data_IF_974076213577
#
_entry.id   IF_974076213577
#
_cell.length_a   1.000
_cell.length_b   1.000
_cell.length_c   1.000
_cell.angle_alpha   90.00
_cell.angle_beta   90.00
_cell.angle_gamma   90.00
#
_symmetry.space_group_name_H-M   'P 1'
#
loop_
_entity.id
_entity.type
_entity.pdbx_description
1 polymer ?
#
# COMPACT_ATOMS: atom_id res chain seq x y z
N UNK A 1 17.25 -90.90 25.26
CA UNK A 1 17.17 -89.11 25.85
C UNK A 1 17.69 -88.73 25.24
N UNK A 2 16.79 -87.28 24.02
CA UNK A 2 18.19 -86.15 23.26
C UNK A 2 17.68 -85.00 23.82
N UNK A 3 18.70 -84.73 24.26
CA UNK A 3 18.35 -82.86 24.64
C UNK A 3 17.89 -82.25 23.79
N UNK A 4 17.49 -81.30 23.66
CA UNK A 4 17.02 -80.47 22.26
C UNK A 4 18.21 -78.85 22.52
N UNK A 5 18.39 -78.39 21.53
CA UNK A 5 19.21 -77.62 21.08
C UNK A 5 18.57 -76.33 21.11
N UNK A 6 19.29 -75.20 21.45
CA UNK A 6 18.47 -73.98 21.95
C UNK A 6 19.10 -72.90 20.47
N UNK A 7 17.61 -73.16 19.64
CA UNK A 7 17.52 -71.72 18.72
C UNK A 7 17.95 -70.08 18.81
N UNK A 8 18.28 -69.46 18.03
CA UNK A 8 19.34 -68.03 18.00
C UNK A 8 18.22 -67.40 18.68
N UNK A 9 18.31 -66.57 19.18
CA UNK A 9 17.62 -64.68 19.70
C UNK A 9 19.03 -63.57 19.08
N UNK A 10 19.29 -63.68 17.86
CA UNK A 10 19.94 -62.76 17.66
C UNK A 10 19.63 -61.91 15.94
N UNK A 11 18.31 -61.94 15.55
CA UNK A 11 17.94 -61.48 14.38
C UNK A 11 16.97 -60.38 14.43
N UNK A 12 16.44 -59.62 15.96
CA UNK A 12 15.47 -58.74 16.06
C UNK A 12 16.28 -57.42 16.05
N UNK A 13 17.24 -57.23 16.27
CA UNK A 13 18.02 -56.00 17.06
C UNK A 13 18.50 -54.80 15.57
N UNK A 14 18.69 -55.33 14.15
CA UNK A 14 19.53 -55.08 13.12
C UNK A 14 18.32 -53.75 12.66
N UNK A 15 17.14 -54.57 12.45
CA UNK A 15 15.98 -53.82 11.63
C UNK A 15 14.93 -52.61 12.47
N UNK A 16 15.14 -52.31 13.69
CA UNK A 16 14.68 -51.07 14.32
C UNK A 16 15.41 -49.69 14.40
N UNK A 17 17.08 -49.39 13.77
CA UNK A 17 17.61 -48.80 13.75
C UNK A 17 17.65 -47.87 12.20
N UNK A 18 17.20 -48.57 11.55
CA UNK A 18 17.05 -48.32 10.45
C UNK A 18 16.13 -47.53 9.49
N UNK A 19 14.67 -47.04 10.81
CA UNK A 19 14.04 -46.53 10.28
C UNK A 19 13.90 -45.12 10.98
N UNK A 20 14.73 -44.79 12.47
CA UNK A 20 14.79 -43.50 12.99
C UNK A 20 16.01 -42.65 11.67
N UNK A 21 16.43 -43.04 10.95
CA UNK A 21 17.48 -42.22 10.28
C UNK A 21 17.03 -41.94 8.96
N UNK A 22 15.74 -42.40 8.36
CA UNK A 22 14.84 -41.80 7.42
C UNK A 22 13.69 -40.62 7.61
N UNK A 23 13.34 -40.61 9.21
CA UNK A 23 12.47 -39.44 9.70
C UNK A 23 13.05 -38.15 9.65
N UNK A 24 14.79 -37.88 9.35
CA UNK A 24 15.17 -37.01 9.88
C UNK A 24 15.82 -36.08 8.21
N UNK A 25 15.24 -36.50 7.03
CA UNK A 25 15.64 -35.67 6.24
C UNK A 25 14.17 -35.35 5.06
N UNK A 26 13.36 -35.11 6.10
CA UNK A 26 12.27 -34.60 5.30
C UNK A 26 11.31 -33.52 5.53
N UNK A 27 11.68 -32.97 6.68
CA UNK A 27 11.48 -31.30 7.09
C UNK A 27 12.09 -30.80 6.76
N UNK A 28 12.99 -30.23 5.63
CA UNK A 28 13.03 -28.93 4.67
C UNK A 28 12.01 -29.15 3.89
N UNK A 29 10.81 -28.75 4.35
CA UNK A 29 9.89 -28.30 3.52
C UNK A 29 10.28 -27.01 3.30
N UNK A 30 10.86 -26.40 1.96
CA UNK A 30 10.87 -24.96 1.89
C UNK A 30 9.48 -24.29 2.52
N UNK A 31 9.59 -23.37 3.60
CA UNK A 31 8.24 -22.54 4.29
C UNK A 31 8.29 -21.65 2.95
N UNK A 32 7.34 -21.54 2.34
CA UNK A 32 7.04 -20.84 1.24
C UNK A 32 7.41 -19.28 1.78
N UNK A 33 8.48 -18.89 0.74
CA UNK A 33 9.24 -17.51 0.93
C UNK A 33 8.50 -16.65 1.41
N UNK A 34 7.72 -16.17 2.63
CA UNK A 34 7.32 -15.02 2.44
C UNK A 34 7.90 -14.28 1.60
N UNK A 35 6.62 -14.20 0.77
CA UNK A 35 6.38 -12.75 -0.42
C UNK A 35 5.83 -11.82 0.31
N UNK A 36 7.29 -10.94 0.93
CA UNK A 36 7.10 -9.89 1.31
C UNK A 36 5.55 -8.86 0.42
N UNK A 37 4.47 -8.53 0.93
CA UNK A 37 3.30 -7.93 0.47
C UNK A 37 4.15 -6.37 0.74
N UNK A 38 3.40 -5.33 0.29
CA UNK A 38 3.09 -3.94 0.81
C UNK A 38 2.48 -4.03 2.20
N UNK A 39 2.85 -3.13 3.14
CA UNK A 39 1.83 -3.19 4.33
C UNK A 39 0.95 -3.85 4.21
N UNK A 40 0.65 -4.83 5.13
CA UNK A 40 -0.23 -5.94 5.00
C UNK A 40 -1.25 -5.44 5.14
N UNK A 41 -2.89 -6.14 4.84
CA UNK A 41 -3.73 -5.81 4.98
C UNK A 41 -4.39 -5.28 6.22
N UNK A 42 -3.82 -6.05 6.86
CA UNK A 42 -4.24 -5.21 8.45
C UNK A 42 -3.59 -4.21 8.60
N UNK A 43 -2.88 -4.12 8.19
CA UNK A 43 -1.94 -2.40 8.53
C UNK A 43 -2.86 -0.83 7.07
N UNK A 44 -2.86 -1.54 6.37
CA UNK A 44 -3.94 -0.48 5.56
C UNK A 44 -5.17 -0.69 6.69
N UNK A 45 -5.91 -1.57 7.06
CA UNK A 45 -6.96 -1.39 7.83
C UNK A 45 -6.78 -0.68 8.96
N UNK A 46 -5.89 -0.77 9.70
CA UNK A 46 -5.44 0.09 11.00
C UNK A 46 -4.75 1.29 10.41
N UNK A 47 -4.35 1.77 9.50
CA UNK A 47 -4.25 3.25 8.97
C UNK A 47 -5.19 4.19 8.53
N UNK A 48 -6.28 3.16 7.79
CA UNK A 48 -7.00 3.94 6.93
C UNK A 48 -8.28 3.90 8.22
N UNK A 49 -8.53 3.19 9.27
CA UNK A 49 -9.32 3.28 10.33
C UNK A 49 -9.08 4.09 11.01
N UNK A 50 -7.67 4.51 11.46
CA UNK A 50 -7.34 6.10 12.03
C UNK A 50 -7.16 7.14 11.43
N UNK A 51 -7.30 7.26 10.25
CA UNK A 51 -7.23 8.34 9.58
C UNK A 51 -8.78 8.53 9.25
N UNK A 52 -9.31 8.25 9.01
CA UNK A 52 -11.26 8.57 8.81
C UNK A 52 -12.05 8.65 9.50
N UNK A 53 -12.79 9.75 9.93
CA UNK A 53 -13.55 9.88 11.05
C UNK A 53 -15.41 9.27 10.37
N UNK A 54 -15.22 7.95 9.94
CA UNK A 54 -16.42 7.36 8.76
C UNK A 54 -17.27 6.70 9.61
N UNK A 55 -18.32 6.89 9.26
CA UNK A 55 -19.46 5.27 9.80
C UNK A 55 -18.91 4.01 9.90
N UNK A 56 -19.36 3.15 10.84
CA UNK A 56 -19.16 1.69 10.57
C UNK A 56 -18.65 0.75 9.62
N UNK A 57 -20.12 0.91 8.40
CA UNK A 57 -20.32 -0.26 7.60
C UNK A 57 -19.68 0.69 5.82
N UNK A 58 -19.38 2.37 6.21
CA UNK A 58 -18.50 2.79 5.56
C UNK A 58 -17.25 2.28 5.32
N UNK A 59 -16.83 2.74 6.87
CA UNK A 59 -15.25 2.37 6.94
C UNK A 59 -14.74 1.17 6.41
N UNK A 60 -15.56 0.31 6.68
CA UNK A 60 -15.15 -1.65 6.84
C UNK A 60 -15.36 -1.76 5.08
N UNK A 61 -15.90 -0.87 4.64
CA UNK A 61 -16.00 -1.53 3.32
C UNK A 61 -14.43 -0.75 2.09
N UNK A 62 -14.34 0.54 3.06
CA UNK A 62 -13.15 1.33 2.57
C UNK A 62 -11.35 0.39 3.06
N UNK A 63 -12.03 0.02 4.68
CA UNK A 63 -10.49 -0.36 5.17
C UNK A 63 -10.44 -1.68 5.36
N UNK A 64 -11.57 -2.56 5.11
CA UNK A 64 -11.55 -4.21 5.74
C UNK A 64 -9.90 -4.59 5.41
N UNK A 65 -8.90 -5.45 5.76
CA UNK A 65 -8.08 -6.08 5.69
C UNK A 65 -8.17 -7.09 4.69
N UNK A 66 -9.24 -7.60 4.22
CA UNK A 66 -9.50 -8.38 2.89
C UNK A 66 -10.00 -8.13 1.97
N UNK A 67 -10.87 -7.63 1.94
CA UNK A 67 -12.27 -7.04 1.23
C UNK A 67 -12.33 -5.43 0.78
N UNK A 68 -11.76 -4.44 1.98
CA UNK A 68 -11.63 -3.12 1.81
C UNK A 68 -11.15 -2.25 0.59
N UNK A 69 -11.77 -1.51 0.38
CA UNK A 69 -11.05 -0.71 -1.35
C UNK A 69 -10.06 -0.31 -1.54
N UNK A 70 -9.09 -0.22 -0.14
CA UNK A 70 -7.59 0.50 -0.27
C UNK A 70 -6.57 -0.60 -0.32
N UNK A 71 -7.64 -2.04 0.03
CA UNK A 71 -6.64 -3.33 -0.44
C UNK A 71 -7.00 -4.19 -1.86
N UNK A 72 -7.38 -3.15 -2.63
CA UNK A 72 -7.69 -3.65 -3.95
C UNK A 72 -6.70 -4.15 -4.79
N UNK A 73 -5.56 -3.33 -4.51
CA UNK A 73 -4.59 -3.09 -5.58
C UNK A 73 -3.45 -4.30 -4.68
N UNK A 74 -3.89 -4.79 -3.76
CA UNK A 74 -2.77 -5.97 -3.43
C UNK A 74 -3.33 -7.15 -3.81
N UNK A 75 -4.47 -7.42 -4.97
CA UNK A 75 -4.92 -8.40 -5.44
C UNK A 75 -4.57 -8.23 -6.99
N UNK A 76 -4.30 -9.49 -7.21
CA UNK A 76 -3.49 -9.77 -8.92
C UNK A 76 -4.94 -9.17 -9.75
N UNK A 77 -4.95 -8.56 -10.83
CA UNK A 77 -3.10 -8.53 -11.81
C UNK A 77 -2.34 -7.15 -11.29
N UNK A 78 -2.89 -6.56 -10.35
CA UNK A 78 -2.48 -5.29 -9.86
C UNK A 78 -1.35 -5.17 -8.57
N UNK A 79 -1.15 -6.56 -8.17
CA UNK A 79 -0.08 -6.60 -6.65
C UNK A 79 1.36 -6.74 -7.48
N UNK A 80 1.85 -6.55 -8.43
CA UNK A 80 3.31 -6.86 -9.32
C UNK A 80 3.34 -5.62 -10.35
N UNK A 81 2.28 -4.40 -9.83
CA UNK A 81 3.05 -3.21 -10.21
C UNK A 81 3.32 -1.92 -9.77
N UNK A 82 4.14 -2.15 -9.78
CA UNK A 82 5.75 -1.03 -8.96
C UNK A 82 4.56 0.44 -8.68
N UNK A 83 4.51 1.04 -9.51
CA UNK A 83 4.00 2.43 -9.22
C UNK A 83 2.30 2.37 -8.51
N UNK A 84 1.55 1.27 -8.45
CA UNK A 84 0.41 0.84 -7.05
C UNK A 84 0.69 1.24 -5.92
N UNK A 85 2.27 0.73 -5.68
CA UNK A 85 3.06 0.43 -4.58
C UNK A 85 4.15 1.57 -4.30
N UNK A 86 4.14 2.41 -5.01
CA UNK A 86 5.30 3.48 -4.53
C UNK A 86 6.66 2.81 -4.52
N UNK A 87 6.58 1.62 -5.30
CA UNK A 87 8.37 0.77 -5.86
C UNK A 87 9.14 1.43 -6.40
N UNK A 88 10.47 1.02 -6.29
CA UNK A 88 11.56 1.22 -7.70
C UNK A 88 11.89 2.64 -8.08
N UNK A 89 11.58 3.50 -6.92
CA UNK A 89 12.29 4.88 -6.75
C UNK A 89 13.49 4.87 -6.27
N UNK A 90 14.17 3.73 -5.80
CA UNK A 90 15.40 3.71 -5.36
C UNK A 90 16.83 3.97 -6.13
N UNK A 91 17.06 4.52 -5.43
CA UNK A 91 18.57 5.38 -5.41
C UNK A 91 19.41 6.04 -4.36
N UNK A 92 20.79 5.75 -4.82
CA UNK A 92 21.42 6.56 -3.78
C UNK A 92 22.57 7.25 -4.09
N UNK A 93 22.68 8.80 -3.77
CA UNK A 93 23.95 9.35 -3.88
C UNK A 93 25.02 8.33 -3.89
N UNK A 94 26.25 9.39 -4.96
CA UNK A 94 27.56 8.18 -4.77
C UNK A 94 28.30 8.46 -3.66
N UNK A 95 27.99 9.47 -2.39
CA UNK A 95 28.55 9.73 -1.26
C UNK A 95 27.88 8.07 -0.47
N UNK A 96 27.55 7.64 -0.36
CA UNK A 96 26.86 5.95 0.01
C UNK A 96 26.98 5.25 -0.82
N UNK A 97 26.88 5.02 -2.07
CA UNK A 97 27.29 3.91 -3.15
C UNK A 97 27.74 4.88 -4.29
N UNK A 98 29.07 4.75 -4.46
CA UNK A 98 29.47 5.49 -5.98
C UNK A 98 29.39 4.72 -6.76
N UNK A 99 29.11 3.40 -6.96
CA UNK A 99 28.65 3.22 -8.75
C UNK A 99 27.31 2.26 -8.18
N UNK A 100 25.95 2.68 -7.76
CA UNK A 100 24.92 2.96 -7.59
C UNK A 100 24.67 2.55 -9.31
N UNK A 101 23.57 1.17 -9.30
CA UNK A 101 22.93 0.98 -10.98
C UNK A 101 21.87 1.99 -11.42
N UNK A 102 21.68 3.22 -10.71
CA UNK A 102 20.57 3.76 -11.45
C UNK A 102 20.94 4.90 -11.06
N UNK A 103 20.56 6.05 -11.82
CA UNK A 103 20.53 7.62 -11.98
C UNK A 103 19.56 8.15 -11.53
N UNK A 104 19.12 8.98 -10.40
CA UNK A 104 18.58 9.78 -10.24
C UNK A 104 17.01 10.26 -10.24
N UNK A 105 17.33 10.35 -11.96
CA UNK A 105 16.19 10.42 -12.90
C UNK A 105 15.50 9.69 -13.10
N UNK A 106 16.11 7.93 -13.39
CA UNK A 106 15.26 7.05 -13.09
C UNK A 106 13.94 6.77 -11.76
N UNK A 107 15.17 6.81 -11.42
CA UNK A 107 14.09 6.59 -9.48
C UNK A 107 13.10 7.58 -9.87
N UNK A 108 13.07 8.88 -10.14
CA UNK A 108 12.19 9.75 -9.62
C UNK A 108 10.76 9.60 -11.19
N UNK A 109 11.12 9.14 -12.08
CA UNK A 109 10.24 8.54 -12.71
C UNK A 109 9.46 7.80 -12.51
N UNK A 110 9.75 6.69 -11.32
CA UNK A 110 9.42 6.06 -10.81
C UNK A 110 8.09 6.39 -9.89
N UNK A 111 8.74 7.14 -9.08
CA UNK A 111 7.85 7.86 -7.69
C UNK A 111 7.21 8.88 -9.09
N UNK A 112 7.06 9.23 -10.11
CA UNK A 112 6.06 10.27 -10.64
C UNK A 112 5.22 9.32 -10.94
N UNK A 113 5.17 8.18 -11.57
CA UNK A 113 3.94 7.04 -11.90
C UNK A 113 3.60 6.87 -10.94
N UNK A 114 3.87 6.80 -9.65
CA UNK A 114 3.28 6.64 -8.49
C UNK A 114 2.16 7.59 -7.95
N UNK A 115 2.77 9.14 -7.88
CA UNK A 115 2.16 9.99 -8.10
C UNK A 115 0.83 10.46 -8.77
N UNK A 116 1.24 9.75 -10.15
CA UNK A 116 0.21 10.21 -11.23
C UNK A 116 -1.15 9.44 -11.11
N UNK A 117 -0.47 7.77 -10.31
CA UNK A 117 -2.03 7.05 -10.13
C UNK A 117 -2.73 7.44 -8.92
N UNK A 118 -2.39 7.94 -7.70
CA UNK A 118 -3.27 8.81 -7.41
C UNK A 118 -4.06 9.90 -7.73
N UNK A 119 -3.27 11.09 -8.46
CA UNK A 119 -3.97 11.68 -9.08
C UNK A 119 -4.93 11.49 -10.13
N UNK A 120 -4.63 10.53 -10.92
CA UNK A 120 -6.03 9.83 -11.71
C UNK A 120 -6.90 9.50 -11.54
N UNK A 121 -6.28 8.63 -10.14
CA UNK A 121 -7.71 7.87 -9.10
C UNK A 121 -8.76 9.31 -8.42
N UNK A 122 -7.95 10.12 -7.83
CA UNK A 122 -8.41 11.55 -7.54
C UNK A 122 -9.33 11.93 -8.27
N UNK A 123 -8.83 11.98 -9.52
CA UNK A 123 -9.69 12.36 -10.74
C UNK A 123 -11.09 11.63 -11.12
N UNK A 124 -11.41 10.15 -10.90
CA UNK A 124 -11.94 9.51 -11.01
C UNK A 124 -13.11 9.35 -9.66
N UNK A 125 -12.24 9.93 -8.77
CA UNK A 125 -13.44 9.84 -7.74
C UNK A 125 -14.57 10.74 -7.46
N UNK A 126 -14.01 12.52 -7.66
CA UNK A 126 -14.33 13.78 -7.80
C UNK A 126 -15.75 13.50 -9.05
N UNK A 127 -15.83 12.55 -10.02
CA UNK A 127 -16.60 12.33 -11.09
C UNK A 127 -17.19 11.25 -10.49
N UNK A 128 -16.89 10.46 -9.95
CA UNK A 128 -18.27 9.47 -9.59
C UNK A 128 -18.81 9.93 -8.12
N UNK A 129 -18.60 10.96 -7.67
CA UNK A 129 -18.88 11.60 -6.43
C UNK A 129 -20.27 12.27 -7.07
N UNK A 130 -20.57 12.67 -8.26
CA UNK A 130 -21.53 13.26 -9.20
C UNK A 130 -23.03 12.30 -8.84
N UNK A 131 -22.25 11.16 -9.07
CA UNK A 131 -23.96 10.21 -8.93
C UNK A 131 -24.50 9.78 -7.24
N UNK A 132 -24.00 10.54 -6.19
CA UNK A 132 -24.47 10.22 -5.28
C UNK A 132 -25.44 11.05 -4.67
N UNK A 133 -25.82 12.57 -5.18
CA UNK A 133 -26.94 12.63 -5.09
C UNK A 133 -27.95 13.28 -6.39
N UNK A 134 -28.91 13.71 -6.57
CA UNK A 134 -29.85 14.02 -7.29
C UNK A 134 -29.27 15.52 -7.99
N UNK A 135 -30.00 16.24 -9.29
CA UNK A 135 -29.83 17.54 -9.19
C UNK A 135 -30.08 18.48 -8.48
N UNK A 136 -31.11 18.27 -7.12
CA UNK A 136 -32.08 19.05 -5.97
C UNK A 136 -30.84 19.17 -5.19
N UNK A 137 -30.14 18.22 -5.28
CA UNK A 137 -28.32 18.02 -4.15
C UNK A 137 -29.69 16.81 -3.40
N UNK A 138 -30.55 15.95 -3.47
CA UNK A 138 -31.02 15.02 -2.49
C UNK A 138 -30.02 13.81 -2.49
N UNK A 139 -29.65 12.94 -1.77
CA UNK A 139 -29.24 11.65 -1.59
C UNK A 139 -29.65 11.09 -2.68
N UNK A 140 -29.12 10.08 -3.21
CA UNK A 140 -29.58 9.05 -3.98
C UNK A 140 -29.63 7.48 -3.04
N UNK A 141 -30.47 7.06 -3.01
CA UNK A 141 -30.71 5.89 -2.23
C UNK A 141 -30.36 4.80 -2.99
N UNK A 142 -30.23 4.64 -4.15
CA UNK A 142 -29.99 3.34 -4.84
C UNK A 142 -28.21 3.78 -4.91
N UNK A 143 -28.23 5.23 -5.03
CA UNK A 143 -26.49 4.82 -5.37
C UNK A 143 -25.19 4.71 -4.08
N UNK A 144 -26.16 5.36 -2.84
CA UNK A 144 -25.34 5.18 -1.52
C UNK A 144 -25.63 3.92 -0.84
N UNK A 145 -26.53 3.29 -1.27
CA UNK A 145 -26.59 1.46 -0.72
C UNK A 145 -25.68 1.02 -0.35
N UNK A 146 -25.08 0.28 0.83
CA UNK A 146 -24.07 -0.54 1.11
C UNK A 146 -24.89 -2.27 1.59
N UNK A 147 -25.61 -2.43 0.94
CA UNK A 147 -26.30 -3.75 1.95
C UNK A 147 -25.93 -5.09 0.93
N UNK A 148 -25.57 -4.45 -0.01
CA UNK A 148 -24.60 -5.77 -0.91
C UNK A 148 -22.97 -5.22 -1.30
N UNK A 149 -22.43 -6.59 -0.64
CA UNK A 149 -20.48 -5.75 -1.04
C UNK A 149 -20.69 -5.41 -2.20
N UNK A 150 -19.54 -4.16 -2.04
CA UNK A 150 -18.76 -3.73 -3.38
C UNK A 150 -18.13 -4.71 -3.81
N UNK A 151 -17.93 -4.33 -5.18
CA UNK A 151 -16.59 -5.53 -5.56
C UNK A 151 -15.74 -4.12 -6.68
N UNK A 152 -14.19 -4.33 -6.37
CA UNK A 152 -13.54 -3.75 -6.58
C UNK A 152 -12.69 -3.98 -7.94
N UNK A 153 -12.96 -3.60 -9.14
CA UNK A 153 -12.58 -4.05 -10.45
C UNK A 153 -13.14 -3.37 -11.24
N UNK A 154 -13.59 -1.83 -11.21
CA UNK A 154 -14.05 -0.75 -11.64
C UNK A 154 -15.56 -1.20 -12.85
N UNK A 155 -15.81 -2.10 -12.32
CA UNK A 155 -17.36 -2.71 -12.97
C UNK A 155 -18.24 -1.49 -12.67
N UNK A 156 -18.85 -0.87 -13.33
CA UNK A 156 -20.40 -0.38 -13.35
C UNK A 156 -21.00 -0.90 -11.72
N UNK A 157 -21.31 0.07 -10.81
CA UNK A 157 -22.36 0.11 -9.54
C UNK A 157 -22.27 0.98 -9.05
N UNK A 158 -23.39 0.87 -7.42
CA UNK A 158 -23.74 2.14 -6.99
C UNK A 158 -22.35 3.42 -6.72
N UNK A 159 -23.02 4.39 -7.07
CA UNK A 159 -21.89 5.57 -7.46
C UNK A 159 -20.65 5.64 -5.61
N UNK A 160 -21.48 5.27 -4.38
CA UNK A 160 -20.63 5.28 -3.43
C UNK A 160 -19.28 4.17 -3.76
N UNK A 161 -19.80 2.56 -3.85
CA UNK A 161 -18.73 1.94 -4.28
C UNK A 161 -17.74 2.44 -5.07
N UNK A 162 -17.90 2.99 -6.06
CA UNK A 162 -16.77 3.90 -7.43
C UNK A 162 -15.92 4.88 -7.04
N UNK A 163 -16.58 5.67 -5.64
CA UNK A 163 -16.03 6.75 -4.95
C UNK A 163 -14.93 5.95 -4.07
N UNK A 164 -15.69 4.72 -2.94
CA UNK A 164 -14.78 4.29 -2.11
C UNK A 164 -13.11 3.19 -3.39
N UNK A 165 -13.52 3.12 -4.10
CA UNK A 165 -12.72 2.25 -5.09
C UNK A 165 -11.32 3.07 -5.76
N UNK A 166 -12.15 4.22 -6.38
CA UNK A 166 -10.90 4.91 -6.41
C UNK A 166 -10.04 6.06 -5.62
N UNK A 167 -10.66 5.93 -4.38
CA UNK A 167 -10.30 6.89 -3.18
C UNK A 167 -9.17 5.55 -2.55
N UNK A 168 -9.46 4.08 -2.15
CA UNK A 168 -8.97 3.30 -2.06
C UNK A 168 -7.63 3.14 -3.12
N UNK A 169 -7.78 2.52 -4.14
CA UNK A 169 -6.76 2.41 -5.02
C UNK A 169 -6.15 3.66 -5.10
N UNK A 170 -6.06 5.01 -4.83
CA UNK A 170 -5.95 6.41 -4.86
C UNK A 170 -4.32 6.46 -3.59
N UNK A 171 -4.95 6.19 -2.20
CA UNK A 171 -4.49 6.30 -0.93
C UNK A 171 -3.50 5.02 -0.81
N UNK A 172 -3.80 3.69 -1.55
CA UNK A 172 -2.57 2.72 -1.72
C UNK A 172 -1.24 2.75 -1.75
N UNK A 173 -1.09 3.53 -2.68
CA UNK A 173 0.49 3.79 -3.18
C UNK A 173 0.82 4.65 -1.89
N UNK A 174 0.03 6.25 -1.69
CA UNK A 174 0.47 6.95 -0.67
C UNK A 174 0.81 6.04 0.59
N UNK A 175 0.19 5.20 1.09
CA UNK A 175 0.58 4.43 2.52
C UNK A 175 1.73 3.73 2.73
N UNK A 176 1.58 2.94 1.86
CA UNK A 176 2.84 1.95 1.03
C UNK A 176 4.37 2.79 1.00
N UNK A 177 3.91 4.12 0.19
CA UNK A 177 5.45 4.49 0.41
C UNK A 177 6.22 4.86 1.91
N UNK A 178 5.06 5.43 2.81
CA UNK A 178 5.40 4.90 3.97
C UNK A 178 6.21 4.41 4.71
N UNK A 179 5.87 2.65 4.28
CA UNK A 179 6.42 1.09 4.52
C UNK A 179 7.75 1.37 3.08
N UNK A 180 7.58 1.78 2.51
CA UNK A 180 8.70 1.34 1.54
C UNK A 180 9.67 2.13 1.01
N UNK A 181 9.57 3.49 1.29
CA UNK A 181 10.36 4.51 1.51
C UNK A 181 11.12 4.65 2.87
N UNK A 182 12.54 5.39 2.54
CA UNK A 182 13.01 5.82 3.38
C UNK A 182 13.07 7.15 4.20
N UNK A 183 11.56 7.92 3.92
CA UNK A 183 11.32 8.79 4.19
C UNK A 183 11.41 9.07 5.39
N UNK A 184 10.51 8.16 6.26
CA UNK A 184 10.04 8.57 8.02
C UNK A 184 11.16 7.74 8.71
N UNK A 185 12.39 7.20 7.84
CA UNK A 185 12.85 6.14 8.97
C UNK A 185 14.30 6.56 9.07
N UNK A 186 14.64 6.19 10.55
CA UNK A 186 16.28 6.22 10.82
C UNK A 186 16.88 4.52 9.67
N UNK A 187 18.29 5.30 9.79
CA UNK A 187 18.98 4.52 9.58
C UNK A 187 19.75 3.70 10.50
N UNK A 188 20.13 2.33 10.24
CA UNK A 188 20.61 1.53 11.61
C UNK A 188 22.14 1.78 12.00
N UNK A 189 22.60 1.81 13.26
CA UNK A 189 23.95 2.07 13.65
C UNK A 189 24.85 1.73 12.19
N UNK A 190 25.79 1.98 12.00
CA UNK A 190 27.52 1.81 10.81
C UNK A 190 27.31 2.54 9.59
N UNK A 191 27.90 1.90 8.41
CA UNK A 191 27.84 2.30 7.27
C UNK A 191 26.92 2.53 6.38
N UNK A 192 26.45 3.78 6.07
CA UNK A 192 25.47 4.00 4.76
C UNK A 192 25.51 3.13 3.44
N UNK A 193 25.02 2.72 3.12
CA UNK A 193 24.99 1.90 1.71
C UNK A 193 23.81 1.13 1.01
N UNK A 194 23.81 0.38 0.28
CA UNK A 194 22.82 -0.69 -0.12
C UNK A 194 21.96 -1.08 0.98
N UNK A 195 22.33 -2.08 1.83
CA UNK A 195 22.00 -2.94 2.64
C UNK A 195 21.50 -2.13 4.20
N UNK A 196 22.17 -0.78 4.22
CA UNK A 196 22.01 0.05 4.97
C UNK A 196 21.47 1.53 4.29
N UNK A 197 20.53 1.52 3.95
CA UNK A 197 20.18 3.20 3.16
C UNK A 197 20.00 4.17 4.35
N UNK A 198 20.21 5.34 4.17
CA UNK A 198 20.10 6.50 4.75
C UNK A 198 18.76 6.82 5.34
N UNK A 199 18.37 7.36 6.00
CA UNK A 199 17.03 7.54 6.52
C UNK A 199 16.71 8.90 6.18
N UNK A 200 15.69 9.65 6.02
CA UNK A 200 15.54 11.03 6.32
C UNK A 200 14.69 11.57 7.44
N UNK A 201 14.30 10.78 8.28
CA UNK A 201 14.34 10.98 9.47
C UNK A 201 12.92 12.28 9.44
N UNK A 202 11.63 12.45 8.68
CA UNK A 202 11.04 12.86 8.33
C UNK A 202 9.53 12.48 8.98
N UNK A 203 9.04 13.50 9.83
CA UNK A 203 7.81 13.47 10.46
C UNK A 203 6.77 13.93 9.81
N UNK A 204 7.30 14.90 8.80
CA UNK A 204 6.07 15.56 7.99
C UNK A 204 5.19 14.90 6.79
N UNK A 205 4.06 15.16 6.45
CA UNK A 205 3.46 14.80 5.54
C UNK A 205 4.12 15.00 3.84
N UNK A 206 4.23 14.39 3.39
CA UNK A 206 5.23 13.97 1.79
C UNK A 206 4.84 15.51 0.75
N UNK A 207 5.49 16.62 0.85
CA UNK A 207 5.20 17.56 0.02
C UNK A 207 4.72 17.49 -1.21
N UNK A 208 5.35 16.38 -2.32
CA UNK A 208 5.22 16.14 -3.81
C UNK A 208 3.79 15.07 -3.28
N UNK A 209 2.84 14.78 -2.54
CA UNK A 209 1.40 14.17 -2.57
C UNK A 209 0.46 15.17 -2.49
N UNK A 210 0.58 16.26 -2.80
CA UNK A 210 -0.68 17.37 -3.14
C UNK A 210 -1.43 16.88 -4.12
N UNK A 211 -2.06 15.76 -4.18
CA UNK A 211 -3.03 15.21 -4.92
C UNK A 211 -4.24 15.98 -5.75
N UNK A 212 -4.75 16.75 -4.72
CA UNK A 212 -5.78 17.48 -5.25
C UNK A 212 -5.49 18.75 -6.18
N UNK A 213 -4.32 19.22 -5.50
CA UNK A 213 -3.95 20.70 -6.76
C UNK A 213 -3.28 19.87 -7.94
N UNK A 214 -2.70 18.57 -7.50
CA UNK A 214 -2.08 18.43 -9.04
C UNK A 214 -3.30 17.49 -10.17
N UNK A 215 -4.57 17.68 -9.29
CA UNK A 215 -5.61 17.03 -10.41
C UNK A 215 -6.14 17.72 -10.72
N UNK A 216 -6.13 18.77 -10.65
CA UNK A 216 -6.32 20.39 -11.43
C UNK A 216 -5.52 20.87 -12.62
N UNK A 217 -4.46 20.36 -12.32
CA UNK A 217 -2.98 20.84 -13.58
C UNK A 217 -2.63 20.09 -14.33
N UNK A 218 -1.89 20.41 -15.47
CA UNK A 218 -1.85 19.56 -16.43
C UNK A 218 -0.78 18.85 -15.88
N UNK A 219 -0.50 17.53 -16.82
CA UNK A 219 -0.18 16.65 -16.41
C UNK A 219 2.22 16.66 -16.41
N UNK A 220 2.34 17.61 -17.62
CA UNK A 220 3.64 18.47 -17.50
C UNK A 220 3.98 18.97 -16.40
N UNK A 221 3.01 19.55 -16.02
CA UNK A 221 2.93 20.42 -15.12
C UNK A 221 3.28 20.51 -13.52
N UNK A 222 2.36 19.19 -13.12
CA UNK A 222 2.23 18.83 -11.70
C UNK A 222 3.68 18.00 -11.90
N UNK A 223 4.01 16.90 -13.28
CA UNK A 223 5.28 16.36 -13.12
C UNK A 223 6.36 17.17 -12.89
N UNK A 224 6.82 18.08 -13.38
CA UNK A 224 7.91 19.26 -13.14
C UNK A 224 8.07 19.32 -11.78
N UNK A 225 6.69 19.73 -10.94
CA UNK A 225 6.43 20.05 -9.67
C UNK A 225 7.28 18.89 -8.79
N UNK A 226 6.57 18.11 -8.91
CA UNK A 226 7.43 16.75 -8.10
C UNK A 226 8.23 16.18 -8.20
N UNK A 227 9.23 16.71 -9.53
CA UNK A 227 10.81 15.75 -9.72
C UNK A 227 11.66 17.27 -8.51
N UNK A 228 11.13 18.63 -8.58
CA UNK A 228 11.44 19.81 -8.12
C UNK A 228 11.46 19.56 -6.40
N UNK A 229 10.28 18.78 -6.27
CA UNK A 229 9.95 18.63 -4.02
C UNK A 229 11.15 17.04 -4.06
N UNK A 230 11.22 16.42 -4.90
CA UNK A 230 11.71 14.64 -4.48
C UNK A 230 13.34 15.90 -3.84
N UNK A 231 13.53 14.75 -2.62
CA UNK A 231 14.86 14.76 -1.67
C UNK A 231 15.89 14.63 -2.49
N UNK A 232 17.22 14.75 -2.26
CA UNK A 232 18.29 13.91 -3.04
C UNK A 232 18.76 12.31 -2.77
N UNK A 233 18.03 12.24 -1.24
CA UNK A 233 18.41 10.84 -0.57
C UNK A 233 17.30 10.09 -0.48
N UNK A 234 16.20 10.61 -1.33
CA UNK A 234 14.84 10.16 -1.43
C UNK A 234 14.99 8.27 -2.12
N UNK A 235 14.78 7.25 -1.51
CA UNK A 235 14.52 6.15 -1.80
C UNK A 235 13.60 5.37 -1.54
N UNK A 236 12.78 4.05 -2.62
CA UNK A 236 11.81 3.65 -2.45
C UNK A 236 12.70 2.41 -2.71
N UNK A 237 12.21 1.02 -1.88
CA UNK A 237 12.52 -0.01 -2.60
C UNK A 237 12.21 -0.88 -3.67
N UNK A 238 13.56 -1.81 -4.17
CA UNK A 238 13.22 -1.85 -5.49
C UNK A 238 12.55 -3.33 -5.21
N UNK A 239 11.54 -4.04 -6.29
CA UNK A 239 10.91 -4.43 -5.67
C UNK A 239 11.01 -5.44 -7.24
N UNK A 240 11.27 -6.93 -7.30
CA UNK A 240 11.19 -7.62 -8.30
C UNK A 240 10.51 -8.09 -9.41
N UNK A 241 9.28 -7.52 -9.33
CA UNK A 241 8.49 -7.34 -10.40
C UNK A 241 8.07 -6.68 -11.81
N UNK A 242 7.35 -5.33 -11.83
CA UNK A 242 7.56 -4.90 -13.11
C UNK A 242 7.67 -3.08 -12.73
N UNK A 243 8.56 -2.36 -13.48
CA UNK A 243 8.90 -1.22 -13.80
C UNK A 243 7.35 -0.04 -14.11
N UNK A 244 7.22 0.89 -14.52
CA UNK A 244 6.26 1.96 -14.26
C UNK A 244 5.87 1.28 -15.68
N UNK A 245 6.31 0.93 -16.44
CA UNK A 245 5.62 0.23 -18.63
C UNK A 245 4.90 -1.04 -18.39
N UNK A 246 5.26 -1.86 -16.75
CA UNK A 246 4.60 -2.97 -16.54
C UNK A 246 4.89 -4.08 -17.77
N UNK A 247 6.16 -3.98 -18.55
CA UNK A 247 6.32 -4.97 -19.50
C UNK A 247 7.58 -5.59 -19.03
N UNK A 248 8.81 -5.10 -18.12
CA UNK A 248 9.90 -5.84 -17.74
C UNK A 248 9.99 -6.30 -16.65
N UNK A 249 10.47 -7.68 -16.15
CA UNK A 249 10.80 -7.55 -14.37
C UNK A 249 11.86 -6.97 -14.27
N UNK A 250 11.82 -6.82 -13.32
CA UNK A 250 13.15 -6.10 -12.51
C UNK A 250 14.02 -6.32 -12.02
N UNK A 251 15.26 -6.23 -11.92
CA UNK A 251 16.72 -6.75 -11.46
C UNK A 251 16.78 -5.84 -10.20
N UNK A 252 16.47 -6.43 -9.52
CA UNK A 252 16.91 -6.02 -7.83
C UNK A 252 18.43 -6.31 -7.61
N UNK A 253 19.47 -7.00 -8.49
CA UNK A 253 20.65 -7.22 -7.83
C UNK A 253 21.68 -5.57 -7.81
N UNK A 254 22.16 -5.55 -6.41
CA UNK A 254 23.01 -4.24 -5.94
C UNK A 254 22.04 -3.60 -5.86
N UNK A 255 20.83 -3.55 -5.89
CA UNK A 255 19.91 -2.10 -5.50
C UNK A 255 19.55 -2.37 -4.34
N UNK A 256 18.69 -1.25 -3.63
CA UNK A 256 18.19 -0.99 -2.33
C UNK A 256 17.02 -1.67 -2.55
N UNK A 257 16.78 -3.53 -1.94
CA UNK A 257 15.71 -3.63 -2.29
C UNK A 257 14.85 -3.30 -0.92
N UNK A 258 13.46 -3.66 -1.60
CA UNK A 258 12.05 -3.46 -0.69
C UNK A 258 12.46 -4.42 0.85
N UNK A 259 12.15 -5.79 -0.09
CA UNK A 259 11.83 -6.71 1.27
C UNK A 259 13.18 -6.84 2.45
N UNK A 260 14.45 -6.47 1.33
CA UNK A 260 15.66 -6.40 2.81
C UNK A 260 16.25 -5.35 3.18
N UNK A 261 15.78 -4.40 2.77
CA UNK A 261 16.90 -2.83 3.22
C UNK A 261 15.48 -1.66 3.71
N UNK A 262 14.66 -1.63 3.11
CA UNK A 262 13.52 -0.90 3.67
C UNK A 262 12.04 -1.14 3.98
N UNK A 263 11.82 -2.32 4.09
CA UNK A 263 10.48 -3.09 4.54
C UNK A 263 10.59 -2.67 5.56
N UNK A 264 9.26 -2.05 6.17
CA UNK A 264 8.38 -1.91 7.26
C UNK A 264 6.92 -2.37 7.04
N UNK A 265 6.67 -3.31 6.45
CA UNK A 265 5.69 -4.07 5.96
C UNK A 265 4.92 -4.91 7.42
N UNK A 266 5.62 -5.09 8.15
CA UNK A 266 5.56 -5.44 9.40
C UNK A 266 6.39 -5.24 10.63
N UNK A 267 5.72 -5.39 12.05
CA UNK A 267 6.68 -4.74 13.08
C UNK A 267 7.85 -5.77 12.91
N UNK A 268 8.16 -6.89 12.52
CA UNK A 268 9.20 -8.25 12.64
C UNK A 268 10.30 -7.69 11.47
N UNK A 269 10.29 -6.51 10.34
CA UNK A 269 10.89 -6.94 9.37
C UNK A 269 12.73 -5.91 10.09
N UNK A 270 13.42 -6.01 9.70
CA UNK A 270 14.94 -5.32 10.09
C UNK A 270 14.75 -4.00 10.43
N UNK A 271 14.46 -3.24 9.43
CA UNK A 271 14.08 -2.01 9.14
C UNK A 271 13.21 -1.40 9.92
N UNK A 272 11.94 -1.74 10.24
CA UNK A 272 10.74 -1.79 10.72
C UNK A 272 11.47 -1.65 12.17
N UNK A 273 11.92 -2.55 12.83
CA UNK A 273 12.59 -2.52 14.49
C UNK A 273 13.61 -2.04 14.22
N UNK A 274 14.46 -1.40 14.04
CA UNK A 274 15.60 0.46 13.72
C UNK A 274 14.38 0.94 14.75
N UNK A 275 14.49 2.06 15.82
CA UNK A 275 14.83 3.00 15.81
C UNK A 275 13.18 3.43 16.19
N UNK A 276 12.31 2.48 16.18
CA UNK A 276 10.14 3.07 15.81
C UNK A 276 10.10 2.99 14.27
N UNK A 277 10.89 2.46 13.34
CA UNK A 277 10.71 2.92 12.34
C UNK A 277 9.23 2.55 11.68
N UNK A 278 8.68 1.15 12.31
CA UNK A 278 7.57 1.07 12.33
C UNK A 278 6.29 2.35 12.53
N UNK A 279 6.47 2.16 13.66
CA UNK A 279 5.79 3.21 14.51
C UNK A 279 5.86 4.90 13.08
N UNK A 280 6.79 5.18 12.68
CA UNK A 280 6.97 6.03 12.66
C UNK A 280 6.48 6.38 11.19
N UNK A 281 6.42 5.06 10.00
CA UNK A 281 5.68 4.53 8.86
C UNK A 281 4.49 5.05 9.17
N UNK A 282 3.75 4.26 9.80
CA UNK A 282 2.53 3.98 9.95
C UNK A 282 1.59 5.55 10.66
N UNK A 283 2.36 6.26 11.51
CA UNK A 283 1.69 7.62 11.83
C UNK A 283 2.17 8.21 10.95
N UNK A 284 3.43 8.23 9.68
CA UNK A 284 3.28 9.15 8.67
C UNK A 284 2.14 9.03 7.63
N UNK A 285 1.86 7.45 7.89
CA UNK A 285 0.76 7.15 6.74
C UNK A 285 -0.52 7.80 6.48
N UNK A 286 -0.83 7.54 8.50
CA UNK A 286 -2.01 8.09 9.19
C UNK A 286 -2.37 9.43 8.60
N UNK A 287 -1.43 10.27 8.95
CA UNK A 287 -0.87 11.79 8.88
C UNK A 287 -1.94 12.17 7.12
N UNK A 288 -1.11 11.47 6.16
CA UNK A 288 -0.90 11.47 5.01
C UNK A 288 -2.60 10.80 4.58
N UNK A 289 -2.95 10.16 5.03
CA UNK A 289 -4.52 9.78 4.48
C UNK A 289 -5.58 10.74 5.12
N UNK A 290 -5.46 11.20 6.09
CA UNK A 290 -6.24 12.20 6.88
C UNK A 290 -6.35 13.69 5.90
N UNK A 291 -5.15 13.86 5.35
CA UNK A 291 -5.07 15.05 4.84
C UNK A 291 -5.75 14.60 2.96
N UNK A 292 -5.23 13.86 2.61
CA UNK A 292 -5.63 13.41 1.34
C UNK A 292 -7.58 13.19 1.42
N UNK A 293 -7.86 12.90 2.82
CA UNK A 293 -9.58 12.97 2.75
C UNK A 293 -9.96 14.02 3.25
N UNK A 294 -9.33 15.32 3.79
CA UNK A 294 -9.61 16.87 3.28
C UNK A 294 -9.26 17.42 2.18
N UNK A 295 -8.56 17.17 1.68
CA UNK A 295 -8.31 17.26 0.52
C UNK A 295 -9.65 17.31 -0.32
N UNK A 296 -10.30 15.69 -0.27
CA UNK A 296 -11.22 15.50 -0.91
C UNK A 296 -12.11 16.04 -1.10
N UNK A 297 -12.83 16.42 0.04
CA UNK A 297 -13.92 17.04 1.08
C UNK A 297 -13.58 18.61 0.52
N UNK A 298 -12.55 18.70 0.42
CA UNK A 298 -12.42 20.33 0.22
C UNK A 298 -12.97 20.26 -1.55
N UNK A 299 -12.25 19.43 -2.68
CA UNK A 299 -12.26 19.08 -3.88
C UNK A 299 -14.01 19.08 -3.60
N UNK A 300 -14.60 18.09 -3.45
CA UNK A 300 -16.20 18.42 -3.80
C UNK A 300 -16.53 19.30 -3.55
N UNK A 301 -16.33 20.11 -2.84
CA UNK A 301 -17.38 21.13 -2.25
C UNK A 301 -16.82 22.49 -2.91
N UNK A 302 -15.48 22.29 -3.94
CA UNK A 302 -15.40 23.49 -4.81
C UNK A 302 -16.14 23.16 -6.18
N UNK A 303 -15.93 21.94 -6.95
CA UNK A 303 -16.03 20.87 -8.14
C UNK A 303 -17.84 21.58 -8.03
N UNK A 304 -18.92 21.21 -6.88
CA UNK A 304 -20.38 21.40 -6.55
C UNK A 304 -20.70 22.00 -5.80
N UNK A 305 -20.84 23.64 -6.19
CA UNK A 305 -20.89 24.52 -5.15
C UNK A 305 -22.12 24.46 -5.04
N UNK A 306 -23.24 24.05 -6.06
CA UNK A 306 -24.41 24.80 -6.00
C UNK A 306 -25.71 24.11 -5.27
N UNK A 307 -26.16 24.71 -4.50
CA UNK A 307 -27.40 24.26 -3.55
C UNK A 307 -26.66 23.37 -2.52
N UNK A 308 -25.20 23.57 -2.46
CA UNK A 308 -24.54 22.93 -1.10
C UNK A 308 -24.37 21.15 -1.78
N UNK A 309 -24.57 20.96 -3.15
CA UNK A 309 -24.12 19.24 -3.56
C UNK A 309 -23.15 18.48 -3.09
N UNK A 310 -21.83 19.47 -3.34
CA UNK A 310 -20.83 18.76 -2.62
C UNK A 310 -20.40 18.36 -1.27
N UNK A 311 -20.86 19.54 -0.56
CA UNK A 311 -21.13 19.04 1.02
C UNK A 311 -22.26 17.35 1.53
N UNK A 312 -23.37 17.33 0.55
CA UNK A 312 -24.40 16.12 0.56
C UNK A 312 -23.71 15.36 -0.11
N UNK A 313 -22.69 14.81 -0.96
CA UNK A 313 -21.98 14.16 -1.48
C UNK A 313 -20.75 13.32 -0.31
N UNK A 314 -20.53 14.63 0.30
CA UNK A 314 -19.76 14.59 1.21
C UNK A 314 -20.02 13.52 2.04
N UNK A 315 -21.10 14.23 2.94
CA UNK A 315 -22.43 13.62 3.51
C UNK A 315 -22.62 12.02 3.23
N UNK A 316 -23.22 11.50 1.94
CA UNK A 316 -23.41 10.47 1.28
C UNK A 316 -22.63 9.49 1.50
N UNK A 317 -21.34 10.02 1.66
CA UNK A 317 -19.96 9.18 1.34
C UNK A 317 -19.41 8.56 2.97
N UNK A 318 -19.94 9.07 4.12
CA UNK A 318 -19.56 8.89 5.27
C UNK A 318 -20.28 8.51 5.89
N UNK A 319 -21.51 8.76 5.94
CA UNK A 319 -22.47 7.56 6.69
C UNK A 319 -23.09 6.54 5.94
N UNK A 320 -23.77 5.70 7.07
CA UNK A 320 -24.43 4.40 6.81
C UNK A 320 -25.41 4.01 6.40
N UNK A 321 -26.31 5.27 7.13
CA UNK A 321 -27.84 5.43 6.13
C UNK A 321 -28.09 7.08 5.81
N UNK A 322 -27.34 7.97 4.59
CA UNK A 322 -27.16 8.81 4.54
C UNK A 322 -28.17 9.22 3.49
N UNK A 323 -29.11 8.42 3.70
CA UNK A 323 -31.21 9.08 3.36
C UNK A 323 -31.56 9.77 4.47
N UNK A 324 -31.71 9.10 5.44
CA UNK A 324 -31.78 9.58 6.73
C UNK A 324 -30.95 10.67 7.32
N UNK A 325 -29.15 10.51 7.71
CA UNK A 325 -28.73 11.44 8.51
C UNK A 325 -28.40 12.69 7.67
N UNK A 326 -28.45 12.68 6.09
CA UNK A 326 -27.80 14.02 5.23
C UNK A 326 -29.28 14.28 5.01
N UNK A 327 -29.80 15.16 5.65
CA UNK A 327 -31.39 15.66 4.97
C UNK A 327 -30.92 16.95 4.01
N UNK A 328 -31.87 17.09 3.43
CA UNK A 328 -31.47 18.51 2.32
C UNK A 328 -31.62 19.19 2.59
N UNK A 329 -31.12 20.72 2.57
CA UNK A 329 -31.10 21.52 3.26
C UNK A 329 -32.00 22.87 2.93
#
# INVERSE_FOLDING_TARGET
MKRPSPAPVALLAAALTALTALTALTALVALPGDRAAAFTGDNHEDITRRALPWQPATLAAMADARDGAVNADDKRPYFDLGPLHCDNADYLAPRHAPDYPRTRDEATTELVACVGTSVARFRKAVRAADGLVDADGRVRADQSDLSAPCIWDERPGPAKCAVLEQLGRGWHPLEDFYSHSNWADRAAPGPLGITNPPGLDRSEVVPFFDIRRYSGMKDADWTREVRALVPEDLATGCYPDFDSTGVKPLDCDGRVAHNRDLNKDTPASARAQTDDNFRRATAGATAEITRQWKAFEDELRAAYPEGGRGAQMVCALVHDDPVTDCPSG
#
